data_IF_558743700515
#
_entry.id   IF_558743700515
#
_cell.length_a   1.000
_cell.length_b   1.000
_cell.length_c   1.000
_cell.angle_alpha   90.00
_cell.angle_beta   90.00
_cell.angle_gamma   90.00
#
_symmetry.space_group_name_H-M   'P 1'
#
loop_
_entity.id
_entity.type
_entity.pdbx_description
1 polymer ?
#
# COMPACT_ATOMS: atom_id res chain seq x y z
N UNK A 1 -43.08 19.91 -0.79
CA UNK A 1 -42.52 18.39 -2.54
C UNK A 1 -41.43 17.82 -1.57
N UNK A 2 -41.51 16.74 -2.66
CA UNK A 2 -40.36 15.66 -1.95
C UNK A 2 -39.16 16.22 -2.53
N UNK A 3 -38.15 16.26 -1.86
CA UNK A 3 -36.92 16.39 -2.83
C UNK A 3 -36.17 15.12 -3.32
N UNK A 4 -35.13 15.29 -4.08
CA UNK A 4 -34.51 14.28 -4.88
C UNK A 4 -33.72 13.62 -3.76
N UNK A 5 -33.53 12.71 -3.37
CA UNK A 5 -32.37 11.89 -2.37
C UNK A 5 -30.91 12.42 -2.28
N UNK A 6 -30.28 12.60 -1.67
CA UNK A 6 -28.56 13.50 -1.70
C UNK A 6 -27.71 12.47 -2.56
N UNK A 7 -27.86 10.85 -2.39
CA UNK A 7 -27.41 9.83 -2.78
C UNK A 7 -27.57 10.24 -4.13
N UNK A 8 -28.86 10.12 -4.72
CA UNK A 8 -29.35 10.52 -6.30
C UNK A 8 -28.73 12.04 -6.69
N UNK A 9 -28.56 12.79 -5.99
CA UNK A 9 -28.55 14.00 -6.55
C UNK A 9 -27.19 14.18 -7.14
N UNK A 10 -25.80 13.16 -6.09
CA UNK A 10 -24.96 13.24 -6.06
C UNK A 10 -24.40 12.34 -7.84
N UNK A 11 -25.10 11.18 -7.89
CA UNK A 11 -25.30 10.54 -9.19
C UNK A 11 -25.59 10.80 -10.29
N UNK A 12 -26.84 12.11 -10.40
CA UNK A 12 -26.84 12.89 -11.54
C UNK A 12 -26.24 14.14 -11.68
N UNK A 13 -24.66 13.99 -11.26
CA UNK A 13 -23.42 14.66 -10.99
C UNK A 13 -22.64 14.12 -12.85
N UNK A 14 -22.43 12.72 -12.83
CA UNK A 14 -22.42 11.96 -14.61
C UNK A 14 -23.27 11.51 -15.08
N UNK A 15 -24.22 11.37 -14.33
CA UNK A 15 -24.89 10.30 -15.01
C UNK A 15 -26.40 11.12 -15.73
N UNK A 16 -27.09 11.23 -17.05
CA UNK A 16 -28.06 11.73 -17.32
C UNK A 16 -29.40 11.86 -16.87
N UNK A 17 -29.77 12.99 -16.54
CA UNK A 17 -31.14 12.44 -15.40
C UNK A 17 -32.44 11.68 -16.86
N UNK A 18 -33.12 11.22 -15.83
CA UNK A 18 -34.47 10.32 -16.22
C UNK A 18 -35.01 11.77 -16.71
N UNK A 19 -36.70 11.90 -17.07
CA UNK A 19 -37.43 12.40 -18.02
C UNK A 19 -38.00 13.10 -16.47
N UNK A 20 -38.59 11.87 -15.71
CA UNK A 20 -39.07 13.02 -14.53
C UNK A 20 -37.80 13.49 -13.17
N UNK A 21 -36.98 12.94 -13.49
CA UNK A 21 -35.51 13.94 -12.26
C UNK A 21 -35.58 15.35 -13.37
N UNK A 22 -35.41 15.31 -14.84
CA UNK A 22 -35.45 16.50 -15.39
C UNK A 22 -36.52 17.37 -15.34
N UNK A 23 -37.28 17.09 -14.92
CA UNK A 23 -38.69 17.68 -14.67
C UNK A 23 -38.99 18.13 -13.13
N UNK A 24 -38.41 17.56 -12.35
CA UNK A 24 -38.06 17.83 -10.64
C UNK A 24 -37.10 19.41 -10.73
N UNK A 25 -35.86 18.73 -11.40
CA UNK A 25 -34.66 19.94 -11.20
C UNK A 25 -35.37 21.31 -12.07
N UNK A 26 -36.08 21.54 -13.23
CA UNK A 26 -36.39 22.11 -13.78
C UNK A 26 -37.26 23.36 -12.96
N UNK A 27 -38.41 22.58 -11.83
CA UNK A 27 -39.27 23.20 -10.98
C UNK A 27 -38.54 23.24 -9.18
N UNK A 28 -37.47 22.26 -8.99
CA UNK A 28 -37.19 22.80 -7.60
C UNK A 28 -35.73 23.12 -7.31
N UNK A 29 -35.41 24.31 -6.85
CA UNK A 29 -34.19 25.24 -7.23
C UNK A 29 -33.17 24.92 -6.23
N UNK A 30 -33.94 24.08 -4.53
CA UNK A 30 -33.18 23.38 -4.17
C UNK A 30 -32.25 22.21 -4.68
N UNK A 31 -32.99 21.34 -5.04
CA UNK A 31 -32.25 20.04 -5.19
C UNK A 31 -31.67 20.46 -6.56
N UNK A 32 -31.66 21.56 -7.62
CA UNK A 32 -30.71 22.16 -9.08
C UNK A 32 -29.34 22.48 -8.10
N UNK A 33 -29.72 23.72 -7.56
CA UNK A 33 -28.41 24.16 -6.57
C UNK A 33 -27.67 22.68 -6.27
N UNK A 34 -27.85 22.23 -5.54
CA UNK A 34 -27.06 20.95 -4.61
C UNK A 34 -26.44 20.10 -5.84
N UNK A 35 -27.10 19.74 -6.63
CA UNK A 35 -26.96 18.65 -7.98
C UNK A 35 -25.63 20.16 -8.57
N UNK A 36 -25.67 21.27 -8.94
CA UNK A 36 -24.45 21.66 -9.52
C UNK A 36 -23.57 22.09 -9.01
N UNK A 37 -23.84 22.05 -7.06
CA UNK A 37 -22.36 21.52 -6.38
C UNK A 37 -21.68 20.33 -6.64
N UNK A 38 -22.66 19.41 -6.77
CA UNK A 38 -22.00 17.77 -7.25
C UNK A 38 -20.84 18.17 -8.42
N UNK A 39 -21.79 18.45 -9.18
CA UNK A 39 -21.24 18.73 -10.85
C UNK A 39 -19.70 20.02 -10.42
N UNK A 40 -19.36 20.85 -9.96
CA UNK A 40 -18.43 21.69 -9.59
C UNK A 40 -17.55 20.57 -8.74
N UNK A 41 -17.86 20.13 -7.54
CA UNK A 41 -17.19 19.12 -7.03
C UNK A 41 -16.17 17.70 -8.15
N UNK A 42 -16.84 16.95 -8.65
CA UNK A 42 -16.63 16.23 -9.66
C UNK A 42 -15.44 16.80 -11.14
N UNK A 43 -16.02 18.28 -11.22
CA UNK A 43 -15.01 19.15 -12.17
C UNK A 43 -13.96 19.44 -11.24
N UNK A 44 -13.46 19.23 -10.45
CA UNK A 44 -12.79 19.91 -9.58
C UNK A 44 -11.93 18.70 -9.21
N UNK A 45 -12.21 17.54 -9.04
CA UNK A 45 -11.29 16.44 -8.67
C UNK A 45 -10.88 15.45 -10.62
N UNK A 46 -11.64 16.18 -11.06
CA UNK A 46 -11.50 16.03 -12.64
C UNK A 46 -9.65 16.96 -12.98
N UNK A 47 -10.35 17.75 -12.65
CA UNK A 47 -8.79 18.83 -12.62
C UNK A 47 -7.83 18.38 -11.98
N UNK A 48 -7.76 18.21 -10.99
CA UNK A 48 -6.55 17.41 -10.10
C UNK A 48 -5.87 15.77 -10.62
N UNK A 49 -7.07 15.06 -10.50
CA UNK A 49 -6.60 14.21 -11.85
C UNK A 49 -6.06 14.47 -12.73
N UNK A 50 -6.36 14.96 -13.52
CA UNK A 50 -5.32 15.69 -14.91
C UNK A 50 -4.19 16.31 -14.65
N UNK A 51 -3.67 17.29 -13.69
CA UNK A 51 -2.92 17.61 -12.78
C UNK A 51 -2.17 17.08 -12.42
N UNK A 52 -2.55 15.80 -11.98
CA UNK A 52 -1.71 15.03 -11.33
C UNK A 52 -1.17 14.01 -12.31
N UNK A 53 -1.67 13.41 -13.35
CA UNK A 53 -1.06 12.91 -14.90
C UNK A 53 -0.51 13.58 -15.77
N UNK A 54 -0.66 14.53 -15.86
CA UNK A 54 0.34 15.04 -16.52
C UNK A 54 1.40 15.95 -16.23
N UNK A 55 1.36 16.35 -15.39
CA UNK A 55 2.32 17.30 -14.38
C UNK A 55 2.33 18.56 -14.68
N UNK A 56 1.21 18.87 -15.50
CA UNK A 56 1.45 20.64 -16.21
C UNK A 56 -0.25 21.07 -16.24
N UNK A 57 -0.59 22.13 -15.93
CA UNK A 57 -2.02 22.87 -16.03
C UNK A 57 -2.31 23.24 -17.48
N UNK A 58 -3.54 23.48 -17.89
CA UNK A 58 -3.84 23.98 -19.12
C UNK A 58 -2.92 25.50 -19.39
N UNK A 59 -2.47 26.15 -19.09
CA UNK A 59 -1.38 26.92 -19.33
C UNK A 59 0.16 26.39 -19.76
N UNK A 60 0.38 25.20 -19.61
CA UNK A 60 1.35 24.19 -19.20
C UNK A 60 2.78 24.77 -18.01
N UNK A 61 1.83 25.36 -17.22
CA UNK A 61 2.97 25.49 -15.64
C UNK A 61 2.58 23.91 -15.03
N UNK A 62 3.65 23.71 -14.34
CA UNK A 62 3.27 22.48 -13.53
C UNK A 62 2.28 23.03 -12.28
N UNK A 63 1.69 22.00 -12.88
CA UNK A 63 0.13 21.87 -11.90
C UNK A 63 0.34 21.63 -10.33
N UNK A 64 0.24 22.53 -9.35
CA UNK A 64 0.65 22.63 -7.99
C UNK A 64 -0.61 21.69 -7.88
N UNK A 65 -0.94 20.61 -6.86
CA UNK A 65 -2.03 19.54 -6.47
C UNK A 65 -2.67 20.62 -5.70
N UNK A 66 -4.18 20.95 -5.53
CA UNK A 66 -4.98 21.83 -4.79
C UNK A 66 -4.59 20.98 -3.27
N UNK A 67 -4.41 19.75 -3.02
CA UNK A 67 -3.76 18.88 -1.92
C UNK A 67 -2.51 19.36 -1.38
N UNK A 68 -1.77 20.28 -2.04
CA UNK A 68 -0.22 20.23 -1.95
C UNK A 68 -0.60 21.30 -0.25
N UNK A 69 0.33 21.43 0.28
CA UNK A 69 0.76 21.90 1.67
C UNK A 69 0.43 23.37 1.24
N UNK A 70 1.48 23.51 0.33
CA UNK A 70 1.97 24.83 0.01
C UNK A 70 0.79 25.57 -0.43
N UNK A 71 0.05 25.20 -1.33
CA UNK A 71 -1.20 25.99 -1.37
C UNK A 71 -2.19 25.75 -0.72
N UNK A 72 -2.17 25.05 -0.04
CA UNK A 72 -3.51 25.05 1.13
C UNK A 72 -3.05 26.08 2.51
N UNK A 73 -1.66 25.88 2.55
CA UNK A 73 -1.21 27.10 4.16
C UNK A 73 -1.71 28.63 3.45
N UNK A 74 -1.57 28.77 2.02
CA UNK A 74 -1.35 30.34 1.52
C UNK A 74 -2.48 30.95 1.49
N UNK A 75 -3.72 29.83 1.30
CA UNK A 75 -5.18 29.67 1.56
C UNK A 75 -5.53 30.13 2.64
N UNK A 76 -5.07 29.33 3.73
CA UNK A 76 -5.23 29.21 5.06
C UNK A 76 -5.02 30.52 5.79
N UNK A 77 -3.47 30.90 5.62
CA UNK A 77 -3.07 32.38 6.41
C UNK A 77 -3.94 33.51 5.32
N UNK A 78 -4.25 33.06 4.38
CA UNK A 78 -5.42 34.34 3.70
C UNK A 78 -6.30 34.61 4.06
N UNK A 79 -7.01 33.55 5.02
CA UNK A 79 -8.04 33.49 5.73
C UNK A 79 -7.90 33.34 7.09
N UNK A 80 -6.37 34.01 7.59
CA UNK A 80 -5.99 34.06 9.14
C UNK A 80 -6.46 32.81 9.79
N UNK A 81 -6.75 31.64 9.25
CA UNK A 81 -6.46 30.25 10.21
C UNK A 81 -5.27 29.79 10.61
N UNK A 82 -4.44 30.12 9.92
CA UNK A 82 -2.81 30.27 10.07
C UNK A 82 -2.46 31.17 10.45
N UNK A 83 -1.90 31.04 12.25
CA UNK A 83 -1.05 32.41 12.77
C UNK A 83 0.17 31.99 11.83
N UNK A 84 0.60 32.92 11.31
CA UNK A 84 2.55 33.14 10.30
C UNK A 84 3.04 32.88 12.17
N UNK A 85 3.65 32.25 12.33
CA UNK A 85 4.91 32.21 13.19
C UNK A 85 5.97 33.66 13.59
N UNK A 86 5.40 33.86 14.50
CA UNK A 86 5.92 35.53 15.42
C UNK A 86 7.04 35.53 14.85
N UNK A 87 7.86 36.50 13.90
CA UNK A 87 8.60 37.11 13.83
C UNK A 87 9.17 37.69 15.18
N UNK A 88 9.68 36.79 16.05
CA UNK A 88 9.77 37.52 17.39
C UNK A 88 11.28 37.08 17.95
N UNK A 89 12.05 37.12 17.74
CA UNK A 89 13.66 37.04 18.12
C UNK A 89 13.37 36.78 19.97
N UNK A 90 13.05 35.13 20.56
CA UNK A 90 12.92 35.14 22.38
C UNK A 90 14.42 35.13 21.99
N UNK A 91 15.07 35.96 22.40
CA UNK A 91 16.89 35.86 22.86
C UNK A 91 16.46 34.76 23.79
N UNK A 92 16.51 33.62 23.62
CA UNK A 92 17.35 32.79 24.59
C UNK A 92 18.93 33.09 24.30
N UNK A 93 19.62 33.12 26.15
CA UNK A 93 20.76 33.53 26.10
C UNK A 93 20.84 32.17 26.16
N UNK A 94 22.18 31.39 25.81
CA UNK A 94 22.82 30.07 25.86
C UNK A 94 22.43 28.74 24.80
N UNK A 95 22.32 29.22 23.50
CA UNK A 95 21.99 27.99 22.24
C UNK A 95 23.72 28.46 21.48
N UNK A 96 24.61 28.13 22.00
CA UNK A 96 25.99 27.95 20.93
C UNK A 96 25.69 26.90 20.00
N UNK A 97 24.92 27.55 18.67
CA UNK A 97 25.11 27.22 17.56
C UNK A 97 26.44 27.23 16.81
N UNK A 98 27.08 25.48 16.88
CA UNK A 98 28.42 25.23 16.42
C UNK A 98 28.30 25.79 14.85
N UNK A 99 29.06 26.12 13.99
CA UNK A 99 29.10 26.85 12.34
C UNK A 99 29.26 25.28 12.45
N UNK A 100 28.38 25.07 11.00
CA UNK A 100 28.39 23.68 10.14
C UNK A 100 29.48 23.98 9.16
N UNK A 101 30.50 23.04 9.22
CA UNK A 101 31.59 22.80 7.83
C UNK A 101 30.88 23.45 6.58
N UNK A 102 30.94 24.45 5.69
CA UNK A 102 31.00 24.61 4.46
C UNK A 102 31.22 23.24 3.52
N UNK A 103 30.65 22.68 3.30
CA UNK A 103 31.00 21.23 2.23
C UNK A 103 30.92 22.46 0.83
N UNK A 104 32.28 22.25 0.24
CA UNK A 104 32.84 22.17 -0.86
C UNK A 104 31.72 21.65 -2.11
N UNK A 105 31.57 22.56 -2.97
CA UNK A 105 31.37 21.61 -4.44
C UNK A 105 32.11 20.55 -4.82
N UNK A 106 31.68 19.63 -5.20
CA UNK A 106 32.25 18.30 -5.79
C UNK A 106 31.99 18.44 -7.29
N UNK A 107 32.82 18.38 -8.00
CA UNK A 107 32.43 18.17 -9.82
C UNK A 107 31.72 17.13 -9.81
N UNK A 108 31.02 16.84 -10.71
CA UNK A 108 29.96 16.06 -11.09
C UNK A 108 31.56 15.56 -12.16
N UNK A 109 31.11 13.77 -12.52
CA UNK A 109 31.49 13.57 -13.51
C UNK A 109 30.46 13.14 -14.82
N UNK A 110 30.63 13.78 -15.65
CA UNK A 110 30.12 13.09 -17.00
C UNK A 110 30.50 12.24 -17.63
N UNK A 111 29.01 11.41 -17.03
CA UNK A 111 28.88 10.11 -17.95
C UNK A 111 28.10 10.12 -19.68
N UNK A 112 28.94 9.59 -20.32
CA UNK A 112 28.75 9.59 -21.87
C UNK A 112 27.61 8.66 -21.79
N UNK A 113 26.82 9.17 -22.86
CA UNK A 113 25.58 7.83 -23.43
C UNK A 113 26.31 6.86 -23.86
N UNK A 114 25.88 5.38 -24.38
CA UNK A 114 26.04 4.42 -24.68
C UNK A 114 24.60 3.88 -25.51
N UNK A 115 24.30 4.32 -26.76
CA UNK A 115 22.91 3.51 -27.24
C UNK A 115 23.70 1.99 -27.55
N UNK A 116 22.92 1.06 -27.96
CA UNK A 116 23.00 -0.38 -28.38
C UNK A 116 22.29 -1.27 -27.45
N UNK A 117 21.07 -1.82 -28.26
CA UNK A 117 20.58 -2.95 -28.80
C UNK A 117 20.65 -4.12 -27.73
N UNK A 118 19.16 -4.86 -27.47
CA UNK A 118 18.36 -6.10 -27.59
C UNK A 118 19.31 -7.22 -27.11
N UNK A 119 18.74 -7.79 -26.12
CA UNK A 119 18.49 -9.67 -26.42
C UNK A 119 17.77 -10.12 -25.48
N UNK A 120 16.55 -10.94 -25.78
CA UNK A 120 15.77 -11.75 -25.16
C UNK A 120 15.80 -11.83 -23.29
N UNK A 121 14.72 -11.79 -22.95
CA UNK A 121 14.23 -12.16 -21.73
C UNK A 121 12.77 -12.37 -21.47
N UNK A 122 12.17 -12.92 -23.27
CA UNK A 122 10.83 -13.40 -22.93
C UNK A 122 11.13 -14.72 -22.92
N UNK A 123 11.22 -15.57 -21.73
CA UNK A 123 10.68 -17.02 -21.77
C UNK A 123 10.77 -16.89 -19.59
N UNK A 124 9.75 -17.41 -19.50
CA UNK A 124 9.98 -17.50 -17.57
C UNK A 124 9.37 -16.74 -16.58
N UNK A 125 8.01 -16.43 -16.54
CA UNK A 125 6.84 -16.41 -15.61
C UNK A 125 5.04 -16.67 -15.71
N UNK A 126 5.50 -17.91 -15.83
CA UNK A 126 4.36 -18.87 -15.61
C UNK A 126 3.69 -19.73 -14.70
N UNK A 127 4.57 -19.59 -13.61
CA UNK A 127 4.67 -20.57 -12.44
C UNK A 127 4.33 -19.89 -11.26
N UNK A 128 4.34 -18.95 -10.53
CA UNK A 128 4.53 -18.69 -9.73
C UNK A 128 3.42 -17.80 -8.59
N UNK A 129 2.26 -18.16 -9.69
CA UNK A 129 1.07 -17.08 -8.65
C UNK A 129 0.17 -18.36 -7.44
N UNK A 130 0.34 -20.16 -7.78
CA UNK A 130 -0.04 -20.82 -7.01
C UNK A 130 0.75 -21.39 -5.31
N UNK A 131 2.70 -20.66 -5.56
CA UNK A 131 3.66 -21.12 -4.58
C UNK A 131 3.32 -20.23 -3.55
N UNK A 132 2.72 -18.76 -3.38
CA UNK A 132 3.53 -17.36 -2.78
C UNK A 132 1.87 -17.66 -1.74
N UNK A 133 1.30 -18.69 -1.62
CA UNK A 133 -0.08 -18.52 -0.34
C UNK A 133 0.00 -19.90 0.33
N UNK A 134 0.93 -20.58 -0.33
CA UNK A 134 0.93 -21.92 0.66
C UNK A 134 2.70 -22.21 0.95
N UNK A 135 3.59 -21.40 0.04
CA UNK A 135 4.76 -22.08 0.08
C UNK A 135 6.04 -21.73 1.03
N UNK A 136 5.71 -20.60 2.19
CA UNK A 136 6.99 -19.71 2.77
C UNK A 136 7.30 -20.72 4.05
N UNK A 137 7.20 -22.14 4.03
CA UNK A 137 7.77 -23.06 5.02
C UNK A 137 8.39 -23.74 4.72
N UNK A 138 8.84 -23.53 3.09
CA UNK A 138 9.86 -24.77 2.52
C UNK A 138 11.21 -24.78 2.24
N UNK A 139 11.03 -22.92 2.30
CA UNK A 139 12.86 -22.30 1.57
C UNK A 139 13.32 -22.58 2.38
N UNK A 140 13.37 -22.43 3.79
CA UNK A 140 14.25 -22.22 5.06
C UNK A 140 15.23 -23.61 5.42
N UNK A 141 14.91 -24.89 4.80
CA UNK A 141 15.53 -25.92 4.77
C UNK A 141 16.76 -26.76 3.99
N UNK A 142 17.42 -25.39 2.89
CA UNK A 142 18.59 -25.45 2.11
C UNK A 142 19.70 -25.18 2.52
N UNK A 143 19.76 -24.67 3.03
CA UNK A 143 20.76 -23.94 3.90
C UNK A 143 21.40 -24.10 4.72
N UNK A 144 21.07 -25.42 5.77
CA UNK A 144 21.98 -26.30 6.53
C UNK A 144 21.81 -27.53 6.52
N UNK A 145 23.09 -27.43 5.81
CA UNK A 145 23.13 -29.17 5.07
C UNK A 145 22.64 -30.66 5.66
N UNK A 146 21.75 -31.09 5.53
CA UNK A 146 21.06 -32.26 6.28
C UNK A 146 21.51 -33.47 5.37
N UNK A 147 22.14 -34.67 5.20
CA UNK A 147 21.86 -35.72 4.66
C UNK A 147 21.04 -36.46 4.56
N UNK A 148 20.30 -36.54 3.05
CA UNK A 148 18.89 -37.81 2.89
C UNK A 148 19.35 -38.72 3.40
N UNK A 149 18.33 -39.67 3.90
CA UNK A 149 18.66 -40.81 4.58
C UNK A 149 17.41 -41.55 3.57
N UNK A 150 17.79 -42.90 2.95
CA UNK A 150 17.28 -43.80 2.26
C UNK A 150 16.10 -44.71 2.99
N UNK A 151 14.88 -44.76 2.27
CA UNK A 151 13.72 -45.70 3.02
C UNK A 151 14.92 -47.11 3.06
N UNK A 152 14.06 -48.09 4.51
CA UNK A 152 14.19 -49.18 4.18
C UNK A 152 13.00 -49.89 5.71
N UNK A 153 12.48 -50.74 5.78
CA UNK A 153 11.78 -51.17 7.15
C UNK A 153 12.55 -52.32 7.70
N UNK A 154 12.77 -51.99 8.83
CA UNK A 154 12.86 -53.73 9.76
C UNK A 154 12.86 -52.96 11.39
N UNK A 155 12.07 -54.27 11.96
CA UNK A 155 11.55 -54.27 13.72
C UNK A 155 12.34 -54.00 14.47
N UNK A 156 12.34 -53.02 15.35
CA UNK A 156 13.08 -53.68 16.75
C UNK A 156 14.41 -54.10 17.10
N UNK A 157 14.87 -53.86 18.95
CA UNK A 157 13.96 -53.61 20.01
C UNK A 157 14.34 -52.44 20.34
N UNK A 158 14.05 -51.57 21.78
CA UNK A 158 14.61 -50.83 22.58
C UNK A 158 16.23 -51.48 23.64
N UNK A 159 16.28 -49.81 23.63
CA UNK A 159 17.02 -49.80 25.07
C UNK A 159 17.42 -48.56 25.72
N UNK A 160 17.01 -48.52 26.85
CA UNK A 160 16.83 -47.01 27.61
C UNK A 160 17.79 -45.96 28.07
N UNK A 161 17.77 -44.47 27.70
CA UNK A 161 17.87 -43.30 29.28
C UNK A 161 19.26 -42.91 28.72
N UNK A 162 19.22 -41.67 28.16
CA UNK A 162 19.64 -40.21 28.83
C UNK A 162 19.11 -39.36 28.81
N UNK A 163 19.40 -38.23 29.61
CA UNK A 163 18.53 -36.85 29.52
C UNK A 163 19.08 -35.79 28.05
N UNK A 164 17.91 -35.49 27.49
CA UNK A 164 17.75 -33.91 27.40
C UNK A 164 18.25 -32.71 26.30
N UNK A 165 17.99 -32.26 25.48
CA UNK A 165 17.07 -31.21 25.30
C UNK A 165 16.12 -30.91 24.07
N UNK A 166 15.14 -31.05 23.94
CA UNK A 166 14.05 -30.33 22.82
C UNK A 166 14.73 -29.50 21.66
N UNK A 167 14.37 -30.99 20.19
CA UNK A 167 14.46 -31.06 19.40
C UNK A 167 13.44 -31.26 18.18
N UNK A 168 13.02 -32.11 18.91
CA UNK A 168 11.57 -33.38 17.79
C UNK A 168 10.40 -32.54 18.55
N UNK A 169 10.18 -32.23 19.34
CA UNK A 169 9.10 -31.38 19.54
C UNK A 169 8.32 -30.60 18.59
N UNK A 170 9.31 -29.93 17.45
CA UNK A 170 8.76 -28.65 16.53
C UNK A 170 8.49 -29.98 15.07
N UNK A 171 8.89 -31.02 15.33
CA UNK A 171 8.22 -31.99 13.97
C UNK A 171 7.72 -32.69 13.78
N UNK A 172 7.18 -32.74 15.53
CA UNK A 172 5.58 -33.67 15.43
C UNK A 172 4.78 -32.92 15.80
N UNK A 173 4.57 -31.46 15.62
CA UNK A 173 3.88 -30.40 15.95
C UNK A 173 2.63 -30.14 14.95
N UNK A 174 3.15 -30.91 13.12
CA UNK A 174 2.78 -30.50 11.79
C UNK A 174 1.43 -31.35 11.55
N UNK A 175 0.73 -32.47 12.89
CA UNK A 175 0.03 -33.38 12.29
C UNK A 175 -1.30 -33.28 13.51
N UNK A 176 -1.13 -32.34 13.85
CA UNK A 176 -2.73 -31.66 15.30
C UNK A 176 -3.88 -32.11 13.91
N UNK A 177 -4.58 -32.88 14.08
CA UNK A 177 -6.02 -33.21 13.33
C UNK A 177 -6.89 -32.19 14.72
N UNK A 178 -7.38 -31.70 14.25
CA UNK A 178 -8.75 -30.60 14.86
C UNK A 178 -10.06 -31.34 15.86
N UNK A 179 -10.13 -31.40 16.52
CA UNK A 179 -11.21 -32.19 17.00
C UNK A 179 -12.88 -31.80 16.57
N UNK A 180 -12.55 -30.08 15.84
CA UNK A 180 -13.71 -29.51 15.45
C UNK A 180 -13.32 -28.12 14.63
N UNK A 181 -13.97 -27.68 13.96
CA UNK A 181 -14.09 -26.55 12.71
C UNK A 181 -13.66 -25.35 13.91
N UNK A 182 -14.24 -25.31 14.89
CA UNK A 182 -14.31 -24.11 16.09
C UNK A 182 -12.83 -23.72 16.50
N UNK A 183 -12.38 -25.37 17.15
CA UNK A 183 -11.05 -25.01 17.48
C UNK A 183 -10.33 -24.64 16.43
N UNK A 184 -10.18 -25.58 14.79
CA UNK A 184 -9.28 -25.16 13.66
C UNK A 184 -9.21 -23.46 13.61
N UNK A 185 -10.49 -23.02 13.45
CA UNK A 185 -11.09 -21.59 13.26
C UNK A 185 -10.28 -20.37 14.24
N UNK A 186 -10.14 -20.96 15.83
CA UNK A 186 -9.45 -20.58 16.85
C UNK A 186 -8.48 -20.79 16.72
N UNK A 187 -7.42 -21.57 16.68
CA UNK A 187 -5.75 -21.85 15.98
C UNK A 187 -5.48 -21.08 15.25
N UNK A 188 -5.92 -20.85 14.32
CA UNK A 188 -5.97 -20.00 12.76
C UNK A 188 -6.12 -18.39 13.78
N UNK A 189 -7.03 -17.65 13.90
CA UNK A 189 -7.06 -16.44 14.52
C UNK A 189 -6.12 -16.05 15.48
N UNK A 190 -5.66 -17.19 16.07
CA UNK A 190 -4.41 -17.01 16.85
C UNK A 190 -3.36 -16.61 16.35
N UNK A 191 -2.88 -18.08 15.38
CA UNK A 191 -1.70 -17.37 14.16
C UNK A 191 -1.44 -16.66 13.85
N UNK A 192 -2.58 -16.07 12.87
CA UNK A 192 -2.84 -14.75 12.52
C UNK A 192 -2.64 -13.62 13.20
N UNK A 193 -3.00 -13.63 14.68
CA UNK A 193 -2.44 -12.47 15.64
C UNK A 193 -0.49 -12.61 15.64
N UNK A 194 -0.50 -13.26 16.09
CA UNK A 194 0.50 -14.24 16.08
C UNK A 194 1.96 -13.83 15.61
N UNK A 195 1.38 -13.77 14.25
CA UNK A 195 1.95 -13.78 12.83
C UNK A 195 2.01 -12.30 12.53
N UNK A 196 1.09 -11.41 13.15
CA UNK A 196 0.67 -9.92 12.54
C UNK A 196 1.85 -9.10 14.02
N UNK A 197 2.00 -10.01 15.19
CA UNK A 197 2.72 -9.57 16.09
C UNK A 197 4.24 -9.71 15.87
N UNK A 198 4.66 -10.88 15.25
CA UNK A 198 5.84 -10.91 14.74
C UNK A 198 6.39 -9.80 13.92
N UNK A 199 5.67 -9.89 12.80
CA UNK A 199 5.74 -9.08 11.60
C UNK A 199 6.14 -7.44 11.87
N UNK A 200 5.24 -7.12 13.05
CA UNK A 200 5.58 -5.67 13.86
C UNK A 200 6.62 -5.60 14.11
N UNK A 201 7.34 -6.62 15.57
CA UNK A 201 8.46 -6.51 15.84
C UNK A 201 9.87 -6.63 15.22
N UNK A 202 9.47 -7.84 14.10
CA UNK A 202 10.69 -7.97 13.11
C UNK A 202 11.28 -6.63 12.13
N UNK A 203 9.91 -5.76 11.77
CA UNK A 203 10.35 -4.54 11.34
C UNK A 203 10.58 -3.28 12.25
N UNK A 204 10.77 -3.25 13.44
CA UNK A 204 10.97 -2.73 14.45
C UNK A 204 12.53 -3.11 14.80
N UNK A 205 12.79 -4.23 14.82
CA UNK A 205 13.76 -4.85 15.23
C UNK A 205 15.15 -5.10 14.23
N UNK A 206 14.46 -5.52 13.51
CA UNK A 206 15.60 -6.06 12.21
C UNK A 206 15.33 -4.75 10.92
N UNK A 207 16.52 -4.09 11.55
CA UNK A 207 16.95 -2.66 10.40
C UNK A 207 17.81 -3.41 9.20
N UNK A 208 17.93 -4.50 9.13
CA UNK A 208 18.69 -5.28 7.83
C UNK A 208 18.06 -5.54 6.61
N UNK A 209 16.43 -5.42 7.21
CA UNK A 209 15.05 -5.71 6.52
C UNK A 209 14.41 -4.51 6.28
N UNK A 210 14.58 -3.28 7.16
CA UNK A 210 14.01 -1.98 7.16
C UNK A 210 14.16 -1.52 6.34
N UNK A 211 15.15 -1.30 4.99
CA UNK A 211 15.29 -0.64 3.93
C UNK A 211 14.91 -1.90 3.22
N UNK A 212 13.72 -1.80 2.73
CA UNK A 212 13.38 -3.35 1.86
C UNK A 212 13.43 -2.17 0.55
N UNK A 213 14.89 -2.70 -0.36
CA UNK A 213 14.90 -1.93 -1.16
C UNK A 213 13.87 -1.36 -2.40
N UNK A 214 14.18 -0.43 -2.65
CA UNK A 214 13.30 0.52 -3.52
C UNK A 214 12.48 -0.84 -4.18
N UNK A 215 13.36 -1.50 -5.15
CA UNK A 215 12.61 -2.42 -6.14
C UNK A 215 11.85 -3.36 -5.09
N UNK A 216 12.38 -4.17 -3.91
CA UNK A 216 11.23 -4.53 -3.45
C UNK A 216 9.80 -3.82 -3.28
N UNK A 217 9.60 -2.90 -2.88
CA UNK A 217 8.89 -2.12 -2.51
C UNK A 217 7.86 -2.15 -3.86
N UNK A 218 8.49 -1.66 -5.23
CA UNK A 218 8.07 -1.52 -6.64
C UNK A 218 7.16 -2.81 -7.13
N UNK A 219 8.29 -3.92 -6.50
CA UNK A 219 7.63 -5.43 -6.86
C UNK A 219 6.93 -5.42 -5.98
N UNK A 220 6.96 -5.35 -4.76
CA UNK A 220 5.46 -5.60 -4.34
C UNK A 220 4.19 -4.70 -4.49
N UNK A 221 4.56 -3.11 -4.73
CA UNK A 221 3.15 -2.77 -5.38
C UNK A 221 2.74 -3.23 -6.50
N UNK A 222 3.66 -3.61 -7.85
CA UNK A 222 3.10 -3.94 -8.91
C UNK A 222 1.89 -5.24 -8.73
N UNK A 223 2.74 -6.18 -7.66
CA UNK A 223 2.39 -7.37 -7.14
C UNK A 223 0.58 -7.13 -6.83
N UNK A 224 0.29 -6.03 -5.97
CA UNK A 224 -0.91 -5.06 -5.55
C UNK A 224 -1.35 -4.70 -6.24
N UNK A 225 -1.01 -4.01 -7.50
CA UNK A 225 -1.76 -3.82 -8.41
C UNK A 225 -2.76 -4.50 -9.60
N UNK A 226 -1.37 -5.88 -9.68
CA UNK A 226 -2.27 -7.05 -10.49
C UNK A 226 -3.51 -7.59 -9.65
N UNK A 227 -3.50 -7.64 -8.50
CA UNK A 227 -4.27 -8.56 -7.77
C UNK A 227 -5.66 -7.59 -7.29
N UNK A 228 -5.87 -6.26 -7.49
CA UNK A 228 -7.00 -5.63 -6.87
C UNK A 228 -7.77 -5.40 -8.16
N UNK A 229 -7.47 -5.51 -9.57
CA UNK A 229 -8.65 -5.54 -10.67
C UNK A 229 -9.45 -7.30 -10.31
N UNK A 230 -8.35 -8.26 -9.91
CA UNK A 230 -9.46 -9.59 -9.94
C UNK A 230 -9.94 -9.70 -8.65
N UNK A 231 -9.71 -8.84 -7.60
CA UNK A 231 -10.54 -9.24 -6.19
C UNK A 231 -12.15 -8.36 -6.34
N UNK A 232 -11.67 -6.83 -7.36
CA UNK A 232 -12.67 -6.08 -7.68
C UNK A 232 -13.66 -7.32 -8.87
N UNK A 233 -13.16 -7.89 -9.71
CA UNK A 233 -14.11 -8.66 -10.04
C UNK A 233 -14.41 -9.71 -9.21
N UNK A 234 -14.19 -10.29 -8.55
CA UNK A 234 -14.82 -11.28 -7.86
C UNK A 234 -15.97 -10.54 -6.87
N UNK A 235 -15.76 -9.47 -6.40
CA UNK A 235 -16.79 -8.39 -5.64
C UNK A 235 -17.96 -7.94 -7.07
N UNK A 236 -17.59 -7.80 -7.77
CA UNK A 236 -18.58 -7.45 -8.60
C UNK A 236 -19.97 -8.83 -8.70
N UNK A 237 -19.14 -9.85 -9.15
CA UNK A 237 -20.11 -11.09 -9.33
C UNK A 237 -20.50 -11.63 -7.81
N UNK A 238 -19.92 -11.65 -6.51
CA UNK A 238 -20.74 -11.60 -5.19
C UNK A 238 -20.50 -10.59 -4.25
N UNK A 239 -21.26 -9.34 -4.46
CA UNK A 239 -21.18 -7.57 -4.37
C UNK A 239 -21.85 -8.42 -2.33
N UNK A 240 -22.03 -9.08 -1.93
CA UNK A 240 -22.46 -8.78 -0.76
C UNK A 240 -21.72 -9.98 0.31
N UNK A 241 -20.70 -10.59 -0.35
CA UNK A 241 -20.01 -11.36 0.25
C UNK A 241 -18.67 -10.55 1.50
N UNK A 242 -18.64 -11.00 2.80
CA UNK A 242 -18.12 -10.18 3.51
C UNK A 242 -16.20 -10.45 3.59
N UNK A 243 -16.27 -11.93 3.11
CA UNK A 243 -14.69 -12.12 3.02
C UNK A 243 -13.80 -11.59 1.87
N UNK A 244 -14.81 -11.18 0.84
CA UNK A 244 -14.08 -10.65 -0.90
C UNK A 244 -14.04 -9.41 -0.55
N UNK A 245 -14.76 -8.53 0.53
CA UNK A 245 -14.77 -6.99 0.90
C UNK A 245 -13.88 -6.84 2.03
N UNK A 246 -13.37 -8.07 2.42
CA UNK A 246 -12.50 -7.62 3.54
C UNK A 246 -11.30 -7.91 3.00
N UNK A 247 -10.87 -8.72 2.08
CA UNK A 247 -9.74 -8.87 0.85
C UNK A 247 -9.61 -7.37 0.03
N UNK A 248 -10.70 -6.84 -0.33
CA UNK A 248 -10.06 -5.90 -1.03
C UNK A 248 -9.83 -4.57 0.23
N UNK A 249 -10.26 -4.02 0.75
CA UNK A 249 -10.04 -3.60 2.05
C UNK A 249 -8.92 -3.43 2.47
N UNK A 250 -8.39 -4.76 2.64
CA UNK A 250 -6.73 -5.52 3.07
C UNK A 250 -5.81 -5.10 2.50
N UNK A 251 -5.75 -5.20 1.02
CA UNK A 251 -5.50 -5.52 -0.48
C UNK A 251 -5.14 -3.53 -0.42
N UNK A 252 -6.23 -3.34 -0.45
CA UNK A 252 -6.33 -1.49 -0.61
C UNK A 252 -5.46 -0.67 0.12
N UNK A 253 -5.41 -1.24 2.07
CA UNK A 253 -4.29 -0.66 2.82
C UNK A 253 -3.03 -1.44 2.71
N UNK A 254 -3.01 -2.36 2.17
CA UNK A 254 -1.75 -2.52 1.70
C UNK A 254 -0.86 -1.97 1.15
N UNK A 255 -1.39 -1.67 -0.12
CA UNK A 255 -1.25 -0.81 -0.84
C UNK A 255 -0.81 0.38 -0.87
N UNK A 256 -1.68 1.16 -0.32
CA UNK A 256 -1.48 2.27 0.24
C UNK A 256 -0.22 2.86 1.24
N UNK A 257 -0.29 1.52 2.21
CA UNK A 257 0.86 1.73 3.10
C UNK A 257 2.41 1.68 2.57
N UNK A 258 2.49 0.91 1.42
CA UNK A 258 3.38 0.50 0.47
C UNK A 258 4.17 1.83 -0.68
N UNK A 259 3.23 2.57 -0.92
CA UNK A 259 3.25 3.91 -1.18
C UNK A 259 4.00 4.72 -0.63
N UNK A 260 2.88 4.95 0.85
CA UNK A 260 4.04 5.64 1.97
C UNK A 260 5.52 5.48 1.95
N UNK A 261 5.37 3.99 1.95
CA UNK A 261 7.13 3.59 2.75
C UNK A 261 8.15 3.69 1.39
N UNK A 262 7.31 3.89 -0.13
CA UNK A 262 8.05 3.80 -1.24
C UNK A 262 8.79 5.27 -1.19
N UNK A 263 7.77 6.24 -0.92
CA UNK A 263 7.67 7.91 -0.45
C UNK A 263 9.14 7.80 0.43
N UNK A 264 8.87 7.57 1.75
CA UNK A 264 10.00 7.32 2.42
C UNK A 264 11.58 7.03 1.96
N UNK A 265 11.59 5.63 1.21
CA UNK A 265 12.82 5.34 1.06
C UNK A 265 13.50 6.41 -0.53
N UNK A 266 12.68 7.02 -1.10
CA UNK A 266 12.99 7.76 -2.04
C UNK A 266 13.87 9.02 -1.66
N UNK A 267 14.83 9.25 -2.40
CA UNK A 267 15.15 10.91 -1.95
C UNK A 267 14.45 12.10 -2.29
N UNK A 268 15.03 13.24 -1.45
CA UNK A 268 13.39 14.55 -1.92
C UNK A 268 13.89 14.67 -3.20
N UNK A 269 12.91 14.79 -3.86
CA UNK A 269 12.85 15.21 -5.81
C UNK A 269 12.86 14.31 -6.41
N UNK A 270 12.39 13.12 -6.42
CA UNK A 270 12.27 11.61 -6.96
C UNK A 270 10.83 11.24 -7.27
N UNK A 271 10.12 11.86 -7.76
CA UNK A 271 8.35 11.76 -8.36
C UNK A 271 8.39 10.14 -8.48
N UNK A 272 7.46 9.30 -8.30
CA UNK A 272 7.04 8.08 -8.40
C UNK A 272 6.06 8.52 -9.48
N UNK A 273 6.42 8.19 -10.88
CA UNK A 273 5.60 8.39 -11.97
C UNK A 273 4.31 6.84 -11.64
N UNK A 274 3.18 7.06 -11.98
CA UNK A 274 2.19 6.02 -11.63
C UNK A 274 2.50 4.52 -12.60
N UNK A 275 2.11 3.69 -12.25
CA UNK A 275 2.16 2.12 -13.18
C UNK A 275 1.06 1.64 -13.46
#
# INVERSE_FOLDING_TARGET
MLHLDPERLAALADEAPTAEEGAHLAHCLACRRERDAYVALLALAQREGRAAADGYDLDGREAEPLTSWASLSTALRAEGLLTSPVASPVEHPDVRVLPLPTARPMASPARRAFGGALSGAALRRVAAAALFVAGGAAAGRVSVGAPALPLTDAAAPAVATADVPAGDALLTAGASSFASVDEASQVLARAQRDYQRAAVFLAEHDSSAAVGSSDVLRARLAALDDMMPRVREALNEAPQDPVLNQVYLTTYDVRESTLRQLGRTLPVGARVNGY
#
